data_IF_997443870738
#
_entry.id   IF_997443870738
#
_cell.length_a   1.000
_cell.length_b   1.000
_cell.length_c   1.000
_cell.angle_alpha   90.00
_cell.angle_beta   90.00
_cell.angle_gamma   90.00
#
_symmetry.space_group_name_H-M   'P 1'
#
loop_
_entity.id
_entity.type
_entity.pdbx_description
1 polymer ?
#
# COMPACT_ATOMS: atom_id res chain seq x y z
N UNK A 1 -5.17 27.77 21.72
CA UNK A 1 -5.31 26.25 21.35
C UNK A 1 -6.46 25.92 22.52
N UNK A 2 -6.14 26.63 24.29
CA UNK A 2 -7.42 25.85 25.05
C UNK A 2 -9.07 26.65 24.65
N UNK A 3 -8.56 27.99 24.20
CA UNK A 3 -9.74 28.94 23.32
C UNK A 3 -10.52 27.58 22.62
N UNK A 4 -9.42 27.70 21.30
CA UNK A 4 -9.83 26.55 20.02
C UNK A 4 -10.41 25.39 20.65
N UNK A 5 -9.82 24.66 21.34
CA UNK A 5 -10.05 23.14 22.18
C UNK A 5 -12.08 23.61 22.62
N UNK A 6 -11.52 24.65 23.87
CA UNK A 6 -13.81 25.27 24.07
C UNK A 6 -14.54 25.25 23.24
N UNK A 7 -13.96 25.98 22.43
CA UNK A 7 -14.92 26.43 20.86
C UNK A 7 -15.33 24.68 20.62
N UNK A 8 -14.10 24.25 20.14
CA UNK A 8 -14.72 23.07 19.09
C UNK A 8 -15.67 22.05 20.56
N UNK A 9 -15.05 22.16 22.01
CA UNK A 9 -15.76 20.81 22.46
C UNK A 9 -17.47 21.62 22.78
N UNK A 10 -17.51 22.99 22.84
CA UNK A 10 -18.47 23.72 22.46
C UNK A 10 -19.57 23.29 21.53
N UNK A 11 -18.92 23.36 20.35
CA UNK A 11 -19.23 22.72 19.14
C UNK A 11 -20.24 21.48 18.91
N UNK A 12 -19.16 20.92 19.14
CA UNK A 12 -19.30 19.12 19.22
C UNK A 12 -20.48 18.62 19.96
N UNK A 13 -20.73 19.57 21.51
CA UNK A 13 -21.72 19.31 22.33
C UNK A 13 -23.16 20.11 21.49
N UNK A 14 -22.91 21.10 21.12
CA UNK A 14 -24.19 21.79 20.67
C UNK A 14 -24.62 20.56 19.43
N UNK A 15 -23.83 19.83 18.22
CA UNK A 15 -23.81 19.39 17.45
C UNK A 15 -24.84 17.97 17.82
N UNK A 16 -24.15 17.88 19.15
CA UNK A 16 -24.93 16.50 19.66
C UNK A 16 -26.41 16.46 20.77
N UNK A 17 -26.79 17.69 20.95
CA UNK A 17 -27.91 17.88 21.34
C UNK A 17 -28.53 18.29 19.81
N UNK A 18 -28.32 19.20 19.21
CA UNK A 18 -28.79 19.32 18.11
C UNK A 18 -29.74 18.83 17.00
N UNK A 19 -28.47 17.44 16.83
CA UNK A 19 -28.54 16.63 15.72
C UNK A 19 -29.29 15.80 15.41
N UNK A 20 -30.22 15.57 14.67
CA UNK A 20 -30.62 14.53 14.02
C UNK A 20 -30.06 13.40 13.19
N UNK A 21 -28.89 13.72 13.41
CA UNK A 21 -27.84 12.59 12.02
C UNK A 21 -27.63 11.46 12.47
N UNK A 22 -27.00 10.22 12.58
CA UNK A 22 -26.92 9.35 13.39
C UNK A 22 -25.39 9.47 13.62
N UNK A 23 -25.09 8.75 15.34
CA UNK A 23 -24.11 8.84 15.77
C UNK A 23 -22.77 8.43 15.15
N UNK A 24 -22.95 7.81 13.90
CA UNK A 24 -21.69 7.59 13.48
C UNK A 24 -21.21 9.28 12.60
N UNK A 25 -21.84 9.78 12.05
CA UNK A 25 -22.11 10.93 11.45
C UNK A 25 -21.01 12.38 12.42
N UNK A 26 -22.10 11.69 13.45
CA UNK A 26 -21.45 12.72 14.36
C UNK A 26 -20.34 12.77 14.60
N UNK A 27 -19.28 11.37 15.19
CA UNK A 27 -18.38 10.92 15.64
C UNK A 27 -17.44 11.83 14.92
N UNK A 28 -17.42 11.19 13.30
CA UNK A 28 -16.95 11.91 12.04
C UNK A 28 -16.79 13.07 12.36
N UNK A 29 -17.32 14.20 12.39
CA UNK A 29 -17.21 15.28 12.56
C UNK A 29 -16.59 15.87 14.18
N UNK A 30 -16.65 15.15 15.12
CA UNK A 30 -16.35 15.73 16.27
C UNK A 30 -14.40 15.47 16.44
N UNK A 31 -14.34 14.39 15.80
CA UNK A 31 -13.03 13.97 15.28
C UNK A 31 -12.18 14.57 13.78
N UNK A 32 -12.81 15.63 13.10
CA UNK A 32 -12.25 16.17 12.22
C UNK A 32 -12.39 17.54 12.90
N UNK A 33 -13.46 17.99 13.91
CA UNK A 33 -13.28 19.31 14.54
C UNK A 33 -11.83 19.33 15.55
N UNK A 34 -11.69 18.45 16.09
CA UNK A 34 -10.87 18.38 16.98
C UNK A 34 -9.19 17.79 16.46
N UNK A 35 -9.26 17.43 15.39
CA UNK A 35 -8.58 17.15 14.17
C UNK A 35 -7.43 18.75 13.75
N UNK A 36 -8.56 19.64 13.32
CA UNK A 36 -8.30 20.72 12.87
C UNK A 36 -7.64 22.03 14.13
N UNK A 37 -7.80 21.93 15.23
CA UNK A 37 -7.05 22.14 16.28
C UNK A 37 -5.40 21.29 16.51
N UNK A 38 -5.85 19.83 16.10
CA UNK A 38 -4.26 19.46 16.03
C UNK A 38 -3.49 19.72 14.71
N UNK A 39 -3.78 19.87 13.96
CA UNK A 39 -3.14 20.60 12.33
C UNK A 39 -3.33 21.85 12.47
N UNK A 40 -3.50 23.03 12.88
CA UNK A 40 -3.33 24.08 13.33
C UNK A 40 -1.90 24.54 14.00
N UNK A 41 -1.34 23.33 14.99
CA UNK A 41 0.06 22.72 15.63
C UNK A 41 0.82 22.53 14.64
N UNK A 42 0.60 21.86 13.34
CA UNK A 42 1.52 21.49 12.30
C UNK A 42 1.91 22.15 11.03
N UNK A 43 1.16 23.45 11.88
CA UNK A 43 1.98 24.43 11.06
C UNK A 43 3.41 24.77 10.97
N UNK A 44 4.34 23.89 9.91
CA UNK A 44 5.42 23.60 9.80
C UNK A 44 5.92 24.91 9.22
N UNK A 45 6.41 25.24 10.53
CA UNK A 45 7.90 26.68 10.62
C UNK A 45 8.64 26.44 9.61
N UNK A 46 8.61 27.25 8.59
CA UNK A 46 9.75 27.08 7.49
C UNK A 46 10.96 26.82 8.16
N UNK A 47 11.78 25.60 8.36
CA UNK A 47 12.99 25.36 8.16
C UNK A 47 14.21 26.16 7.82
N UNK A 48 14.94 27.07 8.61
CA UNK A 48 16.21 27.38 7.95
C UNK A 48 17.04 26.07 7.01
N UNK A 49 17.20 25.96 5.82
CA UNK A 49 18.14 25.26 5.17
C UNK A 49 19.66 24.92 5.88
N UNK A 50 20.00 25.30 6.83
CA UNK A 50 20.60 24.67 7.67
C UNK A 50 19.95 23.46 8.69
N UNK A 51 19.42 23.31 9.23
CA UNK A 51 18.99 22.53 10.45
C UNK A 51 18.47 21.29 8.99
N UNK A 52 17.84 21.54 7.89
CA UNK A 52 17.81 20.91 7.34
C UNK A 52 18.97 19.32 6.37
N UNK A 53 20.16 20.63 6.21
CA UNK A 53 21.09 20.15 6.12
C UNK A 53 21.63 19.14 6.70
N UNK A 54 21.67 19.66 8.05
CA UNK A 54 22.30 19.05 9.13
C UNK A 54 21.83 17.62 9.12
N UNK A 55 20.14 17.58 9.23
CA UNK A 55 19.45 15.96 9.21
C UNK A 55 20.03 15.11 7.55
N UNK A 56 20.94 15.69 6.52
CA UNK A 56 20.83 15.59 5.44
C UNK A 56 22.19 14.53 5.71
N UNK A 57 23.05 15.34 6.29
CA UNK A 57 24.00 14.85 6.76
C UNK A 57 24.38 13.43 7.28
N UNK A 58 23.56 13.85 8.69
CA UNK A 58 23.40 12.20 9.27
C UNK A 58 22.58 11.46 8.48
N UNK A 59 21.99 11.53 7.80
CA UNK A 59 21.46 10.10 6.99
C UNK A 59 22.43 10.17 6.08
N UNK A 60 23.15 10.72 5.43
CA UNK A 60 24.16 10.94 4.49
C UNK A 60 25.23 9.65 5.63
N UNK A 61 26.24 9.98 6.47
CA UNK A 61 26.38 9.39 7.42
C UNK A 61 26.26 7.71 7.48
N UNK A 62 24.69 7.62 7.98
CA UNK A 62 23.72 6.31 8.28
C UNK A 62 24.26 5.42 7.06
N UNK A 63 23.91 6.18 6.09
CA UNK A 63 24.07 5.27 4.72
C UNK A 63 25.68 4.69 4.33
N UNK A 64 26.81 5.71 4.37
CA UNK A 64 27.74 5.25 4.39
C UNK A 64 28.61 4.05 5.34
N UNK A 65 27.87 4.09 6.46
CA UNK A 65 28.43 3.30 7.44
C UNK A 65 28.18 2.05 7.15
N UNK A 66 26.68 1.72 6.85
CA UNK A 66 26.05 0.26 6.29
C UNK A 66 26.12 0.24 4.47
N UNK A 67 27.70 -0.78 4.36
CA UNK A 67 27.70 -0.85 2.77
C UNK A 67 25.99 -1.57 2.16
N UNK A 68 24.95 -1.57 2.88
CA UNK A 68 23.85 -1.84 2.02
C UNK A 68 22.64 -1.39 2.65
N UNK A 69 22.72 -0.14 3.57
CA UNK A 69 21.49 0.35 4.00
C UNK A 69 21.13 1.07 2.68
N UNK A 70 19.36 0.65 2.07
CA UNK A 70 18.27 1.47 1.45
C UNK A 70 18.22 2.12 2.21
N UNK A 71 17.96 3.60 1.09
CA UNK A 71 17.48 4.82 2.04
C UNK A 71 15.45 4.66 2.34
N UNK A 72 15.11 3.85 2.00
CA UNK A 72 13.48 3.34 2.09
C UNK A 72 13.47 1.86 2.83
N UNK A 73 12.53 1.57 3.05
CA UNK A 73 12.11 0.24 3.14
C UNK A 73 12.14 -0.98 2.17
N UNK A 74 13.18 -1.91 2.70
CA UNK A 74 13.22 -3.13 1.64
C UNK A 74 12.19 -3.47 1.13
N UNK A 75 12.16 -4.09 -0.04
CA UNK A 75 11.06 -5.03 -0.49
C UNK A 75 10.85 -6.14 -0.85
N UNK A 76 12.45 -6.82 -0.13
CA UNK A 76 12.36 -7.84 -1.06
C UNK A 76 12.91 -8.55 -2.09
N UNK A 77 12.84 -7.20 -2.86
CA UNK A 77 12.85 -7.73 -4.61
C UNK A 77 14.33 -6.87 -4.69
N UNK A 78 15.65 -7.73 -4.68
CA UNK A 78 16.91 -7.22 -5.01
C UNK A 78 17.14 -5.98 -6.31
N UNK A 79 16.70 -6.30 -7.35
CA UNK A 79 16.64 -5.38 -8.72
C UNK A 79 15.50 -4.40 -8.73
N UNK A 80 14.46 -4.54 -7.99
CA UNK A 80 13.70 -3.05 -7.40
C UNK A 80 14.25 -2.53 -6.38
N UNK A 81 14.76 -2.71 -5.09
CA UNK A 81 15.59 -2.19 -4.32
C UNK A 81 16.68 -1.59 -4.81
N UNK A 82 17.37 -1.98 -5.85
CA UNK A 82 18.70 -1.34 -6.69
C UNK A 82 17.82 -0.20 -7.79
N UNK A 83 17.20 -0.56 -8.14
CA UNK A 83 16.22 0.68 -9.11
C UNK A 83 15.57 1.66 -8.20
N UNK A 84 14.78 1.61 -6.79
CA UNK A 84 14.19 2.44 -6.17
C UNK A 84 14.77 2.63 -5.14
N UNK A 85 15.77 2.35 -4.73
CA UNK A 85 16.39 2.59 -3.19
C UNK A 85 15.82 1.93 -2.27
N UNK A 86 14.59 0.92 -2.49
CA UNK A 86 13.24 0.80 -1.45
C UNK A 86 12.26 1.76 -1.62
N UNK A 87 11.54 1.86 -0.85
CA UNK A 87 10.58 2.14 -0.27
C UNK A 87 10.63 3.56 0.75
N UNK A 88 10.92 4.75 0.03
CA UNK A 88 11.16 6.19 1.22
C UNK A 88 9.67 6.25 1.72
N UNK A 89 10.11 6.86 2.93
CA UNK A 89 9.43 7.75 3.92
C UNK A 89 8.64 8.57 3.03
N UNK A 90 7.51 9.21 3.34
CA UNK A 90 6.64 9.97 2.55
C UNK A 90 6.52 10.33 1.15
N UNK A 91 6.56 9.23 0.70
CA UNK A 91 6.21 8.83 -0.08
C UNK A 91 5.02 8.06 -0.45
N UNK A 92 4.12 8.43 -1.82
CA UNK A 92 3.11 7.52 -2.08
C UNK A 92 3.26 6.65 -3.70
N UNK A 93 3.46 5.49 -3.38
CA UNK A 93 3.69 4.32 -4.31
C UNK A 93 2.58 3.90 -4.37
N UNK A 94 1.80 4.13 -5.90
CA UNK A 94 1.01 3.58 -6.81
C UNK A 94 1.39 1.94 -7.65
N UNK A 95 0.77 0.75 -7.23
CA UNK A 95 0.73 -0.54 -7.55
C UNK A 95 -0.58 -0.85 -8.33
N UNK A 96 -0.38 -0.77 -9.84
CA UNK A 96 -1.34 -0.94 -10.72
C UNK A 96 -0.89 -1.93 -11.71
N UNK A 97 -2.31 -3.08 -11.57
CA UNK A 97 -2.59 -3.61 -12.56
C UNK A 97 -3.96 -4.26 -13.27
N UNK A 98 -3.78 -4.77 -14.29
CA UNK A 98 -5.46 -5.56 -14.88
C UNK A 98 -5.43 -6.03 -13.57
N UNK A 99 -6.54 -6.81 -13.44
CA UNK A 99 -7.07 -7.94 -12.57
C UNK A 99 -6.23 -9.33 -13.12
N UNK A 100 -6.17 -10.47 -11.99
CA UNK A 100 -5.63 -11.47 -12.20
C UNK A 100 -3.94 -11.66 -12.68
N UNK A 101 -3.56 -10.33 -12.83
CA UNK A 101 -2.37 -9.82 -12.74
C UNK A 101 -1.33 -10.39 -11.51
N UNK A 102 -1.57 -10.39 -10.32
CA UNK A 102 -1.07 -10.63 -9.51
C UNK A 102 -0.58 -9.57 -8.47
N UNK A 103 -1.65 -8.34 -8.68
CA UNK A 103 -1.28 -7.54 -7.97
C UNK A 103 -1.14 -7.37 -6.57
N UNK A 104 -1.92 -7.84 -5.74
CA UNK A 104 -2.68 -8.07 -4.04
C UNK A 104 -1.10 -8.96 -3.72
N UNK A 105 -0.85 -10.18 -4.33
CA UNK A 105 0.23 -11.40 -4.47
C UNK A 105 1.91 -9.99 -4.11
N UNK A 106 1.73 -9.52 -5.18
CA UNK A 106 3.28 -9.08 -4.95
C UNK A 106 3.05 -7.83 -3.53
N UNK A 107 2.20 -7.38 -3.78
CA UNK A 107 2.24 -6.32 -2.51
C UNK A 107 1.92 -7.30 -1.36
N UNK A 108 1.65 -8.14 -0.74
CA UNK A 108 1.92 -9.21 0.02
C UNK A 108 3.20 -9.80 0.30
N UNK A 109 3.47 -10.36 -0.79
CA UNK A 109 5.29 -10.45 -0.71
C UNK A 109 5.89 -9.32 -0.21
N UNK A 110 5.87 -8.30 -0.50
CA UNK A 110 6.61 -7.21 -0.18
C UNK A 110 6.25 -6.87 1.58
N UNK A 111 5.29 -6.76 1.69
CA UNK A 111 4.48 -6.91 3.40
C UNK A 111 5.15 -8.23 4.06
N UNK A 112 5.58 -9.12 3.33
CA UNK A 112 5.94 -10.63 3.97
C UNK A 112 7.38 -10.67 4.61
N UNK A 113 8.20 -9.70 3.19
CA UNK A 113 9.47 -9.31 3.82
C UNK A 113 9.96 -8.47 4.50
N UNK A 114 8.84 -7.36 4.39
CA UNK A 114 9.12 -6.33 5.77
C UNK A 114 8.99 -6.83 6.91
N UNK A 115 7.84 -7.38 7.30
CA UNK A 115 6.60 -8.13 9.08
C UNK A 115 7.94 -8.83 9.12
N UNK A 116 8.12 -9.92 8.50
CA UNK A 116 8.52 -11.42 8.63
C UNK A 116 10.13 -11.72 8.65
N UNK A 117 10.98 -10.86 7.27
CA UNK A 117 12.30 -11.25 7.54
C UNK A 117 12.84 -9.57 8.25
N UNK A 118 12.28 -8.43 7.58
CA UNK A 118 12.79 -7.52 8.55
C UNK A 118 12.57 -7.10 9.23
N UNK A 119 11.26 -7.51 9.93
CA UNK A 119 10.90 -7.35 11.51
C UNK A 119 10.25 -5.96 11.63
N UNK A 120 10.02 -5.08 10.98
CA UNK A 120 9.00 -4.39 10.70
C UNK A 120 7.90 -3.97 10.51
N UNK A 121 7.32 -3.35 11.46
CA UNK A 121 6.02 -3.25 11.18
C UNK A 121 4.64 -2.78 10.25
N UNK A 122 4.27 -3.45 9.73
CA UNK A 122 3.37 -3.11 8.63
C UNK A 122 1.86 -3.12 8.72
N UNK A 123 0.99 -2.29 8.24
CA UNK A 123 -0.26 -2.23 8.19
C UNK A 123 -0.57 -2.65 6.64
N UNK A 124 -1.53 -3.65 6.63
CA UNK A 124 -2.63 -3.87 5.37
C UNK A 124 -3.23 -3.57 5.35
N UNK A 125 -4.35 -2.85 4.94
CA UNK A 125 -5.46 -2.18 4.80
C UNK A 125 -6.08 -3.23 3.25
N UNK A 126 -6.61 -4.19 3.56
CA UNK A 126 -8.00 -4.84 2.75
C UNK A 126 -9.22 -4.48 2.38
N UNK A 127 -9.43 -4.29 1.19
CA UNK A 127 -11.33 -3.30 0.84
C UNK A 127 -11.37 -4.23 -0.17
N UNK A 128 -10.97 -5.45 -0.66
CA UNK A 128 -11.60 -6.75 -1.24
C UNK A 128 -11.66 -7.53 -0.99
N UNK A 129 -10.50 -8.37 -0.30
CA UNK A 129 -10.60 -9.43 0.45
C UNK A 129 -10.14 -9.90 1.89
N UNK A 130 -11.46 -10.85 2.43
CA UNK A 130 -11.25 -11.10 3.99
C UNK A 130 -10.22 -11.67 4.65
N UNK A 131 -9.41 -10.84 5.74
CA UNK A 131 -8.29 -11.11 6.29
C UNK A 131 -7.94 -12.72 6.94
N UNK A 132 -8.98 -13.19 6.28
CA UNK A 132 -9.08 -15.18 6.71
C UNK A 132 -8.24 -15.96 5.15
N UNK A 133 -8.55 -14.90 4.43
CA UNK A 133 -8.42 -15.29 2.37
C UNK A 133 -6.64 -14.59 2.23
N UNK A 134 -6.36 -13.70 2.45
CA UNK A 134 -5.01 -13.24 3.16
C UNK A 134 -4.23 -13.68 3.78
N UNK A 135 -4.79 -14.05 4.92
CA UNK A 135 -3.75 -14.74 5.65
C UNK A 135 -3.52 -16.91 5.34
N UNK A 136 -4.40 -17.17 4.75
CA UNK A 136 -4.11 -18.48 3.84
C UNK A 136 -3.26 -18.07 2.50
N UNK A 137 -3.50 -16.97 1.98
CA UNK A 137 -2.39 -16.43 0.87
C UNK A 137 -1.26 -16.56 0.73
N UNK A 138 -1.30 -15.45 2.43
CA UNK A 138 0.08 -15.61 2.68
C UNK A 138 1.43 -16.67 3.32
N UNK A 139 0.23 -17.66 4.40
CA UNK A 139 0.55 -19.02 4.36
C UNK A 139 0.61 -20.15 3.45
N UNK A 140 0.63 -20.24 2.64
CA UNK A 140 0.74 -20.87 1.24
C UNK A 140 1.80 -20.20 0.51
N UNK A 141 2.07 -19.10 0.01
CA UNK A 141 3.18 -18.37 -0.26
C UNK A 141 4.32 -18.56 0.59
N UNK A 142 4.33 -18.79 1.88
CA UNK A 142 5.78 -18.54 2.48
C UNK A 142 6.10 -20.15 3.18
N UNK A 143 4.97 -20.99 2.72
CA UNK A 143 5.17 -22.51 2.73
C UNK A 143 5.70 -23.40 1.92
N UNK A 144 5.34 -22.37 0.40
CA UNK A 144 5.33 -22.56 -0.12
C UNK A 144 4.46 -24.16 -1.02
N UNK A 145 3.35 -23.86 -0.55
CA UNK A 145 2.52 -24.70 -0.37
C UNK A 145 1.41 -24.59 -1.37
N UNK A 146 0.95 -25.43 -2.47
CA UNK A 146 -0.41 -24.97 -3.43
C UNK A 146 -1.34 -24.88 -2.89
N UNK A 147 -2.03 -23.59 -2.63
CA UNK A 147 -3.10 -22.99 -1.39
C UNK A 147 -4.56 -24.05 -2.40
N UNK A 148 -4.16 -24.07 -3.68
CA UNK A 148 -5.52 -24.50 -4.52
C UNK A 148 -5.99 -26.59 -3.98
N UNK A 149 -4.09 -27.08 -3.38
CA UNK A 149 -4.62 -28.04 -2.91
C UNK A 149 -5.42 -28.03 -1.58
N UNK A 150 -4.47 -26.62 -0.59
CA UNK A 150 -5.18 -26.57 0.90
C UNK A 150 -6.95 -26.47 0.68
N UNK A 151 -6.97 -25.66 -0.13
CA UNK A 151 -8.53 -25.63 -0.32
C UNK A 151 -9.65 -26.82 -0.31
N UNK A 152 -8.84 -27.39 -1.39
CA UNK A 152 -9.87 -28.77 -1.24
C UNK A 152 -9.23 -29.98 -0.50
N UNK A 153 -8.63 -29.39 0.71
CA UNK A 153 -7.83 -30.31 1.46
C UNK A 153 -7.38 -31.72 1.00
N UNK A 154 -6.67 -31.31 -0.12
CA UNK A 154 -5.64 -32.55 -0.35
C UNK A 154 -4.33 -32.45 -0.11
N UNK A 155 -3.65 -31.65 0.67
CA UNK A 155 -2.31 -31.43 1.19
C UNK A 155 -1.78 -32.66 1.89
N UNK A 156 -0.32 -33.03 1.49
CA UNK A 156 0.25 -33.82 1.59
C UNK A 156 0.50 -33.27 3.93
N UNK A 157 1.07 -34.31 4.48
CA UNK A 157 1.89 -34.46 5.57
C UNK A 157 2.91 -33.42 5.49
N UNK A 158 3.71 -33.74 4.77
CA UNK A 158 4.60 -32.80 4.61
C UNK A 158 4.20 -30.96 4.45
N UNK A 159 3.33 -31.11 3.86
CA UNK A 159 2.91 -29.77 3.27
C UNK A 159 1.98 -29.33 4.96
N UNK A 160 1.61 -29.62 5.41
CA UNK A 160 0.89 -29.78 6.86
C UNK A 160 1.85 -29.03 7.85
N UNK A 161 3.07 -30.17 7.73
CA UNK A 161 4.28 -29.50 8.50
C UNK A 161 5.00 -28.22 8.21
N UNK A 162 5.32 -27.74 7.14
CA UNK A 162 5.60 -26.73 6.83
C UNK A 162 4.37 -25.52 6.97
N UNK A 163 3.64 -25.37 6.84
CA UNK A 163 2.60 -24.63 7.08
C UNK A 163 2.13 -24.66 8.73
N UNK A 164 2.39 -25.78 9.53
CA UNK A 164 2.81 -25.11 10.73
C UNK A 164 3.65 -24.47 11.41
N UNK A 165 5.06 -24.79 10.21
CA UNK A 165 6.53 -24.20 11.17
C UNK A 165 6.28 -22.89 10.82
N UNK A 166 5.69 -22.37 9.23
CA UNK A 166 5.35 -21.22 8.91
C UNK A 166 4.29 -20.66 9.41
N UNK A 167 3.30 -21.14 9.87
CA UNK A 167 2.29 -20.07 11.15
C UNK A 167 3.15 -19.68 11.94
N UNK A 168 4.33 -20.75 13.19
CA UNK A 168 4.54 -19.70 13.90
C UNK A 168 5.38 -18.92 13.87
N UNK A 169 6.21 -19.05 12.57
CA UNK A 169 7.08 -17.70 12.18
C UNK A 169 6.21 -15.85 11.94
N UNK A 170 5.26 -16.29 10.95
CA UNK A 170 4.19 -15.67 10.46
C UNK A 170 3.45 -15.27 12.07
N UNK A 171 3.37 -15.87 12.86
CA UNK A 171 2.22 -14.78 13.91
C UNK A 171 3.02 -14.44 14.94
N UNK A 172 4.21 -14.40 14.79
CA UNK A 172 5.08 -13.20 15.85
C UNK A 172 5.74 -12.41 15.15
N UNK A 173 5.19 -12.28 14.04
CA UNK A 173 5.63 -10.48 12.49
C UNK A 173 4.82 -9.92 13.32
N UNK A 174 5.06 -8.35 13.06
CA UNK A 174 4.49 -7.67 13.36
C UNK A 174 3.64 -6.98 11.84
N UNK A 175 2.64 -8.33 11.58
CA UNK A 175 2.41 -7.78 10.29
C UNK A 175 0.39 -7.67 10.73
N UNK A 176 -0.08 -6.29 10.56
CA UNK A 176 -1.19 -5.94 11.21
C UNK A 176 -2.52 -5.75 9.43
N UNK A 177 -3.52 -7.19 9.75
CA UNK A 177 -4.46 -6.85 8.87
C UNK A 177 -5.67 -6.09 9.03
N UNK A 178 -6.16 -5.15 8.71
CA UNK A 178 -7.54 -4.55 8.43
C UNK A 178 -8.48 -4.76 7.31
N UNK A 179 -9.32 -5.14 7.42
CA UNK A 179 -10.24 -6.04 6.27
C UNK A 179 -11.83 -5.44 6.28
N UNK A 180 -11.96 -4.53 6.91
CA UNK A 180 -13.31 -3.58 7.10
C UNK A 180 -13.65 -3.02 5.96
N UNK A 181 -14.85 -4.04 5.40
CA UNK A 181 -15.26 -2.76 4.38
C UNK A 181 -16.07 -1.52 4.60
N UNK A 182 -15.70 -0.33 3.36
CA UNK A 182 -16.52 0.28 3.39
C UNK A 182 -15.67 1.98 4.32
N UNK A 183 -14.06 1.38 4.44
CA UNK A 183 -13.39 2.27 5.08
C UNK A 183 -12.80 3.49 4.18
N UNK A 184 -13.49 4.88 4.94
CA UNK A 184 -12.90 6.44 4.62
C UNK A 184 -11.41 6.18 4.77
N UNK A 185 -11.20 6.85 4.13
CA UNK A 185 -9.30 7.74 4.25
C UNK A 185 -9.31 8.53 5.36
N UNK A 186 -10.10 9.03 5.84
CA UNK A 186 -10.03 8.90 7.87
C UNK A 186 -9.66 7.74 8.35
N UNK A 187 -10.61 7.41 8.43
CA UNK A 187 -10.52 5.74 9.27
C UNK A 187 -9.43 5.33 8.93
N UNK A 188 -9.21 5.08 7.99
CA UNK A 188 -7.67 4.67 7.88
C UNK A 188 -6.64 5.51 8.61
N UNK A 189 -6.37 6.67 7.96
CA UNK A 189 -5.32 7.34 8.65
C UNK A 189 -5.56 7.16 10.23
N UNK A 190 -6.55 7.22 11.03
CA UNK A 190 -6.76 7.13 12.22
C UNK A 190 -6.08 5.57 12.89
N UNK A 191 -6.13 4.64 11.98
CA UNK A 191 -5.85 3.48 12.75
C UNK A 191 -4.27 3.42 12.04
N UNK A 192 -3.87 3.77 11.12
CA UNK A 192 -2.63 4.01 11.39
C UNK A 192 -1.83 5.04 11.99
N UNK A 193 -2.35 6.05 12.38
CA UNK A 193 -1.57 6.76 13.12
C UNK A 193 -1.70 6.11 15.07
N UNK A 194 -2.76 5.11 14.76
CA UNK A 194 -2.51 4.61 16.36
C UNK A 194 -1.64 3.62 16.29
N UNK A 195 -1.73 2.48 15.63
CA UNK A 195 -0.42 1.41 15.48
C UNK A 195 0.82 1.90 15.35
N UNK A 196 0.95 3.49 14.84
CA UNK A 196 2.84 4.31 14.51
C UNK A 196 3.21 4.51 15.97
N UNK A 197 2.14 5.04 16.90
CA UNK A 197 2.03 5.48 18.20
C UNK A 197 2.39 4.24 18.58
N UNK A 198 1.70 2.90 18.84
CA UNK A 198 2.02 1.80 19.76
C UNK A 198 3.19 1.31 19.49
N UNK A 199 3.43 0.74 18.40
CA UNK A 199 4.45 0.08 17.59
C UNK A 199 5.50 0.27 17.02
N UNK A 200 5.33 1.57 16.13
CA UNK A 200 6.32 2.16 15.35
C UNK A 200 5.01 1.33 14.17
N UNK A 201 5.40 2.11 13.08
CA UNK A 201 5.01 1.76 11.86
C UNK A 201 5.77 1.91 10.66
N UNK A 202 6.29 1.12 9.38
CA UNK A 202 7.17 1.61 8.91
C UNK A 202 6.23 1.30 7.07
N UNK A 203 5.55 0.40 7.17
CA UNK A 203 4.50 0.82 5.60
C UNK A 203 3.36 0.50 5.91
N UNK A 204 2.62 0.73 4.60
CA UNK A 204 0.98 1.04 4.99
C UNK A 204 1.07 0.56 3.39
N UNK A 205 0.24 -0.63 3.54
CA UNK A 205 -0.42 -1.28 2.11
C UNK A 205 -1.40 -0.90 2.05
N UNK A 206 -2.40 -1.23 1.21
CA UNK A 206 -3.70 -0.66 0.54
C UNK A 206 -4.23 -1.06 -0.49
N UNK A 207 -5.38 -1.94 -0.13
CA UNK A 207 -5.81 -2.79 -1.78
C UNK A 207 -6.97 -2.42 -1.31
N UNK A 208 -7.97 -1.93 -2.22
CA UNK A 208 -7.11 -1.11 -3.61
C UNK A 208 -7.85 0.26 -3.62
N UNK A 209 -7.61 1.55 -3.87
CA UNK A 209 -8.10 2.49 -4.14
C UNK A 209 -9.19 3.24 -4.59
N UNK A 210 -9.96 2.12 -5.53
CA UNK A 210 -10.89 2.31 -6.00
C UNK A 210 -12.26 2.12 -5.01
N UNK A 211 -12.00 1.39 -3.97
CA UNK A 211 -12.69 0.53 -2.67
C UNK A 211 -12.82 1.95 -1.41
N UNK A 212 -12.05 2.37 -1.37
CA UNK A 212 -12.09 3.37 -0.40
C UNK A 212 -13.18 4.10 -0.45
N UNK A 213 -14.00 4.70 0.71
CA UNK A 213 -15.30 4.76 0.47
C UNK A 213 -14.70 6.83 -0.06
N UNK A 214 -15.50 7.36 -0.54
CA UNK A 214 -15.59 8.94 -0.41
C UNK A 214 -16.12 9.52 0.72
N UNK A 215 -15.30 10.98 0.92
CA UNK A 215 -16.38 11.56 1.74
C UNK A 215 -17.58 12.59 0.65
N UNK A 216 -17.82 12.43 -0.42
CA UNK A 216 -18.80 12.89 -0.77
C UNK A 216 -18.95 11.71 -1.66
N UNK A 217 -19.85 11.03 -1.54
CA UNK A 217 -20.43 10.36 -2.77
C UNK A 217 -21.32 10.85 -4.34
N UNK A 218 -21.51 12.20 -3.80
CA UNK A 218 -22.58 12.72 -4.66
C UNK A 218 -21.03 13.22 -6.23
N UNK A 219 -19.85 13.32 -5.82
CA UNK A 219 -18.49 13.77 -6.89
C UNK A 219 -17.87 13.19 -8.02
N UNK A 220 -18.20 13.57 -8.67
CA UNK A 220 -18.25 12.97 -10.24
C UNK A 220 -16.65 11.78 -9.74
N UNK A 221 -16.71 10.31 -10.58
CA UNK A 221 -16.09 9.53 -10.05
C UNK A 221 -14.50 9.83 -9.99
N UNK A 222 -14.03 10.43 -11.42
CA UNK A 222 -12.40 11.15 -11.47
C UNK A 222 -12.35 12.37 -9.98
N UNK A 223 -13.18 12.34 -9.74
CA UNK A 223 -13.13 13.52 -8.63
C UNK A 223 -12.79 13.45 -7.06
N UNK A 224 -13.80 11.92 -7.00
CA UNK A 224 -13.25 11.33 -5.77
C UNK A 224 -11.99 10.71 -5.75
N UNK A 225 -11.64 9.82 -6.93
CA UNK A 225 -10.47 9.25 -7.25
C UNK A 225 -9.11 10.44 -6.96
N UNK A 226 -9.67 11.36 -7.35
CA UNK A 226 -8.74 12.56 -7.33
C UNK A 226 -7.79 13.41 -5.85
N UNK A 227 -9.25 13.43 -5.36
CA UNK A 227 -8.96 13.85 -3.65
C UNK A 227 -8.30 12.84 -2.85
N UNK A 228 -9.35 11.06 -3.12
CA UNK A 228 -8.18 9.93 -2.51
C UNK A 228 -6.81 10.20 -2.68
N UNK A 229 -6.16 10.14 -3.93
CA UNK A 229 -5.03 9.86 -4.47
C UNK A 229 -4.12 10.99 -3.51
N UNK A 230 -4.32 12.55 -3.53
CA UNK A 230 -3.84 14.09 -3.16
C UNK A 230 -4.21 13.51 -1.45
N UNK A 231 -4.82 13.27 -0.55
CA UNK A 231 -5.04 12.65 0.53
C UNK A 231 -4.14 11.57 1.39
N UNK A 232 -3.40 10.39 0.28
CA UNK A 232 -2.87 9.49 0.51
C UNK A 232 -1.53 10.01 0.47
N UNK A 233 -1.16 10.76 -0.76
CA UNK A 233 -0.13 11.56 -0.11
C UNK A 233 -0.01 12.58 0.97
N UNK A 234 -1.28 13.26 1.01
CA UNK A 234 -1.00 14.28 2.73
C UNK A 234 -0.52 13.10 3.79
N UNK A 235 -1.72 12.19 3.91
CA UNK A 235 -1.23 11.06 4.92
C UNK A 235 0.06 10.43 4.63
N UNK A 236 0.81 9.86 3.89
CA UNK A 236 2.19 9.40 3.70
C UNK A 236 3.06 10.35 4.74
N UNK A 237 2.81 11.74 3.88
CA UNK A 237 4.11 13.04 4.17
C UNK A 237 3.45 13.31 6.08
N UNK A 238 2.41 13.30 6.45
CA UNK A 238 2.53 13.42 7.57
C UNK A 238 2.41 12.23 9.04
N UNK A 239 2.72 11.12 8.13
CA UNK A 239 2.94 9.95 9.18
C UNK A 239 4.20 9.74 9.11
N UNK A 240 5.17 10.03 7.46
CA UNK A 240 6.37 9.93 7.33
C UNK A 240 6.66 8.39 7.14
N UNK A 241 5.93 7.84 6.87
CA UNK A 241 5.71 6.18 6.26
C UNK A 241 5.50 5.90 4.48
N UNK A 242 5.94 5.34 3.72
CA UNK A 242 5.55 4.69 2.58
C UNK A 242 4.90 4.37 2.81
N UNK A 243 3.70 5.04 1.10
CA UNK A 243 2.12 4.17 1.60
C UNK A 243 2.04 3.34 0.51
N UNK A 244 2.31 2.17 -0.02
CA UNK A 244 1.87 1.53 -1.16
C UNK A 244 0.72 1.32 -1.52
N UNK A 245 -0.64 2.07 -2.30
CA UNK A 245 -1.37 1.92 -2.98
C UNK A 245 -1.98 0.97 -4.12
N UNK A 246 -2.60 0.66 -3.65
CA UNK A 246 -2.99 -0.77 -4.94
C UNK A 246 -3.81 0.24 -6.12
N UNK A 247 -3.65 -0.18 -7.02
CA UNK A 247 -4.54 0.71 -8.37
C UNK A 247 -5.42 -0.62 -9.55
N UNK A 248 -6.82 -0.31 -9.67
CA UNK A 248 -6.81 -0.88 -10.64
C UNK A 248 -6.50 -0.49 -12.22
N UNK A 249 -6.16 -0.48 -13.12
CA UNK A 249 -5.87 -0.15 -14.51
C UNK A 249 -7.54 0.09 -15.69
N UNK A 250 -7.86 0.83 -16.31
CA UNK A 250 -8.88 0.72 -17.12
C UNK A 250 -8.42 -0.33 -18.48
N UNK A 251 -9.60 -1.04 -19.03
CA UNK A 251 -10.04 -1.91 -19.82
C UNK A 251 -8.55 -1.49 -21.10
N UNK A 252 -8.67 -0.57 -21.11
CA UNK A 252 -7.98 0.54 -22.55
C UNK A 252 -6.17 -0.35 -22.46
N UNK A 253 -6.09 -0.77 -21.37
CA UNK A 253 -4.80 -1.46 -21.36
C UNK A 253 -4.62 -2.74 -22.25
N UNK A 254 -5.65 -3.31 -22.40
CA UNK A 254 -5.30 -4.31 -23.11
C UNK A 254 -6.19 -4.14 -24.24
N UNK A 255 -5.70 -3.24 -24.88
CA UNK A 255 -6.32 -2.73 -26.29
C UNK A 255 -5.52 -1.96 -27.31
N UNK A 256 -3.90 -1.89 -26.24
CA UNK A 256 -2.69 -1.68 -26.92
C UNK A 256 -1.81 -2.78 -27.42
N UNK A 257 -1.02 -2.66 -28.96
CA UNK A 257 -0.62 -3.52 -29.52
C UNK A 257 0.31 -4.45 -28.82
N UNK A 258 0.73 -4.00 -27.88
CA UNK A 258 1.73 -4.68 -26.70
C UNK A 258 1.40 -5.41 -25.49
N UNK A 259 0.04 -5.04 -25.01
CA UNK A 259 -0.66 -5.10 -23.81
C UNK A 259 0.46 -4.17 -22.84
N UNK A 260 1.09 -3.85 -22.69
CA UNK A 260 2.36 -3.22 -21.41
C UNK A 260 1.10 -1.91 -21.16
N UNK A 261 1.04 -2.17 -20.01
CA UNK A 261 0.31 -0.95 -19.06
C UNK A 261 1.27 0.01 -19.20
N UNK A 262 0.56 1.48 -19.38
CA UNK A 262 1.31 2.70 -19.15
C UNK A 262 0.65 3.84 -18.41
N UNK A 263 1.02 4.87 -18.15
CA UNK A 263 0.76 5.77 -17.07
C UNK A 263 -1.18 6.35 -18.10
N UNK A 264 -1.17 6.39 -19.14
CA UNK A 264 -2.39 7.02 -19.59
C UNK A 264 -3.31 5.83 -19.52
N UNK A 265 -3.26 4.46 -19.44
CA UNK A 265 -4.32 3.35 -18.98
C UNK A 265 -4.70 3.86 -17.25
N UNK A 266 -3.79 4.48 -16.27
CA UNK A 266 -4.57 5.33 -15.27
C UNK A 266 -5.43 6.64 -15.29
N UNK A 267 -5.83 6.60 -16.59
CA UNK A 267 -6.91 7.58 -16.88
C UNK A 267 -7.93 8.25 -16.21
N UNK A 268 -8.40 7.08 -15.78
CA UNK A 268 -9.53 8.11 -14.83
C UNK A 268 -9.13 8.53 -13.70
N UNK A 269 -7.73 8.79 -13.42
CA UNK A 269 -7.30 9.24 -12.66
C UNK A 269 -6.26 9.90 -12.89
N UNK A 270 -6.15 11.04 -14.11
CA UNK A 270 -4.82 11.72 -14.41
C UNK A 270 -4.12 12.42 -12.54
N UNK A 271 -4.69 12.46 -11.67
CA UNK A 271 -4.70 13.11 -10.61
C UNK A 271 -4.04 11.78 -9.57
N UNK A 272 -4.07 10.71 -9.53
CA UNK A 272 -2.97 9.30 -9.21
C UNK A 272 -1.43 9.66 -9.81
N UNK A 273 -1.72 10.10 -11.19
CA UNK A 273 -0.31 9.97 -11.81
C UNK A 273 0.56 11.44 -11.03
N UNK A 274 0.01 12.42 -11.16
CA UNK A 274 0.48 13.90 -10.52
C UNK A 274 0.77 13.98 -9.14
N UNK A 275 -0.13 13.00 -7.96
CA UNK A 275 0.10 13.03 -6.60
C UNK A 275 1.23 11.98 -5.99
N UNK A 276 1.31 10.66 -7.02
CA UNK A 276 2.27 9.82 -6.71
C UNK A 276 3.51 9.91 -6.82
N UNK A 277 4.58 9.77 -6.39
CA UNK A 277 6.24 9.65 -6.78
C UNK A 277 6.76 8.32 -6.92
N UNK A 278 6.12 7.68 -7.25
CA UNK A 278 6.10 6.43 -7.85
C UNK A 278 5.00 5.62 -8.17
N UNK A 279 5.30 5.22 -9.61
CA UNK A 279 4.08 4.47 -10.45
C UNK A 279 4.54 3.10 -10.53
N UNK A 280 4.29 1.99 -10.17
CA UNK A 280 4.45 0.65 -10.92
C UNK A 280 3.60 0.11 -11.27
N UNK A 281 3.53 -1.20 -12.66
CA UNK A 281 2.82 -1.64 -13.16
C UNK A 281 3.04 -3.18 -12.65
N UNK A 282 2.45 -4.31 -12.33
CA UNK A 282 2.21 -5.56 -12.71
C UNK A 282 1.87 -6.27 -14.37
N UNK A 283 2.94 -6.77 -14.45
CA UNK A 283 2.89 -7.16 -15.72
C UNK A 283 3.18 -8.67 -16.46
N UNK A 284 2.60 -9.57 -16.81
CA UNK A 284 2.19 -10.56 -17.03
C UNK A 284 1.73 -11.19 -18.68
N UNK A 285 2.58 -11.39 -19.57
CA UNK A 285 2.88 -11.62 -20.72
C UNK A 285 1.90 -12.75 -21.07
N UNK A 286 1.97 -14.18 -20.22
CA UNK A 286 1.30 -15.27 -20.36
C UNK A 286 0.04 -14.67 -20.66
N UNK A 287 -0.51 -13.80 -19.85
CA UNK A 287 -2.11 -13.78 -19.64
C UNK A 287 -3.12 -13.37 -20.71
N UNK A 288 -1.93 -12.61 -21.65
CA UNK A 288 -2.23 -12.17 -23.28
C UNK A 288 -2.27 -13.22 -24.47
N UNK A 289 -1.30 -14.05 -24.12
CA UNK A 289 -1.22 -15.37 -25.19
C UNK A 289 -2.26 -16.11 -25.71
N UNK A 290 -2.73 -16.29 -26.54
CA UNK A 290 -3.96 -17.46 -26.98
C UNK A 290 -3.89 -18.49 -27.47
N UNK A 291 -2.22 -18.87 -27.93
CA UNK A 291 -1.95 -20.33 -28.30
C UNK A 291 -1.37 -20.44 -27.37
N UNK A 292 -1.09 -22.05 -26.64
CA UNK A 292 -0.88 -22.88 -25.58
C UNK A 292 0.88 -22.88 -26.22
N UNK A 293 1.58 -22.62 -26.93
CA UNK A 293 2.71 -22.72 -27.15
C UNK A 293 3.09 -21.27 -26.97
N UNK A 294 2.87 -20.14 -27.53
CA UNK A 294 3.26 -19.17 -27.09
C UNK A 294 2.64 -18.69 -25.07
N UNK A 295 2.02 -19.46 -25.11
CA UNK A 295 2.16 -19.16 -23.50
C UNK A 295 2.90 -20.04 -22.72
N UNK A 296 3.34 -21.15 -23.02
CA UNK A 296 3.92 -21.87 -22.59
C UNK A 296 6.00 -21.63 -22.67
N UNK A 297 6.53 -20.99 -23.74
CA UNK A 297 7.36 -19.77 -23.97
C UNK A 297 7.57 -18.37 -23.05
N UNK A 298 6.48 -17.91 -22.40
CA UNK A 298 6.49 -17.04 -21.80
C UNK A 298 5.75 -17.06 -20.17
N UNK A 299 5.86 -18.30 -19.83
CA UNK A 299 5.43 -19.12 -18.73
C UNK A 299 5.87 -18.39 -17.28
N UNK A 300 5.51 -18.09 -16.64
CA UNK A 300 5.77 -17.50 -15.20
C UNK A 300 6.51 -15.83 -15.72
N UNK A 301 6.91 -15.69 -16.60
CA UNK A 301 7.54 -14.55 -17.17
C UNK A 301 6.40 -13.33 -16.03
N UNK A 302 6.79 -12.40 -15.39
CA UNK A 302 6.28 -11.23 -14.88
C UNK A 302 7.32 -10.23 -14.85
N UNK A 303 6.84 -8.93 -14.98
CA UNK A 303 7.45 -7.54 -14.88
C UNK A 303 6.85 -6.58 -13.98
N UNK A 304 7.90 -5.62 -13.42
CA UNK A 304 7.53 -5.05 -12.76
C UNK A 304 8.15 -3.89 -13.88
N UNK A 305 7.14 -2.50 -13.63
CA UNK A 305 7.23 -1.36 -14.79
C UNK A 305 7.52 -0.45 -13.77
N UNK A 306 8.39 -0.10 -13.92
CA UNK A 306 9.03 1.44 -12.87
C UNK A 306 8.39 2.57 -13.78
N UNK A 307 7.20 2.61 -13.93
CA UNK A 307 6.75 3.87 -15.52
C UNK A 307 6.70 5.82 -14.66
N UNK A 308 6.89 5.72 -13.50
CA UNK A 308 7.24 7.01 -12.40
C UNK A 308 7.83 6.87 -11.45
N UNK A 309 9.10 7.77 -11.57
CA UNK A 309 9.93 7.99 -10.22
C UNK A 309 10.07 9.61 -9.84
N UNK A 310 9.87 9.95 -9.10
CA UNK A 310 10.24 11.27 -8.79
C UNK A 310 11.84 11.74 -8.87
N UNK A 311 12.15 10.53 -7.86
CA UNK A 311 13.25 11.29 -7.52
C UNK A 311 14.74 9.98 -7.77
N UNK A 312 14.46 9.07 -8.48
CA UNK A 312 14.94 7.76 -9.44
C UNK A 312 14.93 7.28 -11.03
N UNK A 313 15.33 6.65 -11.12
CA UNK A 313 15.36 6.00 -13.12
C UNK A 313 14.27 5.49 -12.99
N UNK A 314 13.43 5.56 -13.98
CA UNK A 314 12.28 4.36 -14.74
C UNK A 314 12.94 3.45 -15.08
N UNK A 315 12.40 2.40 -14.81
CA UNK A 315 13.01 0.82 -15.68
C UNK A 315 11.61 -0.35 -15.57
N UNK A 316 12.38 -1.44 -16.33
CA UNK A 316 11.81 -2.72 -15.96
C UNK A 316 12.38 -3.82 -15.00
N UNK A 317 11.75 -4.20 -14.44
CA UNK A 317 12.39 -5.25 -12.82
C UNK A 317 11.16 -6.65 -13.38
N UNK A 318 12.59 -7.72 -14.29
CA UNK A 318 11.60 -9.07 -14.31
C UNK A 318 12.19 -9.66 -13.17
N UNK A 319 10.47 -10.79 -13.12
CA UNK A 319 10.59 -11.61 -11.85
C UNK A 319 9.85 -12.55 -12.59
N UNK A 320 9.92 -13.95 -11.60
CA UNK A 320 9.50 -15.27 -11.70
C UNK A 320 8.14 -15.15 -11.12
N UNK A 321 6.61 -15.41 -11.41
CA UNK A 321 5.68 -15.42 -11.16
C UNK A 321 5.51 -17.34 -11.05
N UNK A 322 5.12 -17.59 -9.62
CA UNK A 322 5.02 -18.91 -9.25
C UNK A 322 3.78 -19.30 -9.31
N UNK A 323 2.90 -19.76 -9.99
CA UNK A 323 1.47 -20.37 -10.28
C UNK A 323 0.85 -20.94 -9.10
N UNK A 324 1.48 -21.69 -8.34
CA UNK A 324 1.33 -22.64 -7.54
C UNK A 324 0.62 -22.05 -5.67
N UNK A 325 1.92 -21.32 -5.96
CA UNK A 325 2.30 -20.85 -4.80
C UNK A 325 1.92 -19.14 -4.69
N UNK A 326 1.12 -18.97 -5.61
CA UNK A 326 0.86 -17.22 -5.80
C UNK A 326 1.51 -16.15 -5.24
N UNK A 327 2.83 -16.29 -5.79
CA UNK A 327 4.00 -15.59 -5.18
C UNK A 327 5.06 -15.28 -6.25
N UNK A 328 5.41 -13.81 -6.30
CA UNK A 328 6.33 -13.70 -7.33
C UNK A 328 8.04 -14.00 -6.53
N UNK A 329 9.15 -14.14 -7.34
CA UNK A 329 10.50 -14.80 -7.22
C UNK A 329 11.61 -13.70 -8.19
#
# INVERSE_FOLDING_TARGET
MLRSLIDASTDILRDAYDSVDEPRELLARAESKIFEILEHRSSAEAKPINEVLEDVMVRMDARMKHEHALGGVETGFTDLDTLCGGLHNSELIILAARPSMGKTAFAMNIAEHVAITVKQPVLFVSLEMACLELADRLLCSAAQVNGHRLRNGTISQEDRRRLVQKSAEISSSPLYIDDTPGRTLTEIAAVARRLKRRQGLSLIVIDYLQLIEPDNPRDPRQEQVARIARRLKMMSRELDIPVLCLAQLNRQAEVSRDNRPRLNHLRESGAIEQDADVVMFVHREEYYQTTDEDRERVKGQAEIIIAKQRNGPIGDVKLLWQHDFTRFV
#
